data_IF_642803948733
#
_entry.id   IF_642803948733
#
_cell.length_a   1.000
_cell.length_b   1.000
_cell.length_c   1.000
_cell.angle_alpha   90.00
_cell.angle_beta   90.00
_cell.angle_gamma   90.00
#
_symmetry.space_group_name_H-M   'P 1'
#
loop_
_entity.id
_entity.type
_entity.pdbx_description
1 polymer ?
#
# COMPACT_ATOMS: atom_id res chain seq x y z
N UNK A 1 -15.23 -16.13 -5.15
CA UNK A 1 -14.90 -14.47 -6.06
C UNK A 1 -15.42 -13.55 -4.60
N UNK A 2 -15.00 -13.78 -3.78
CA UNK A 2 -15.24 -12.13 -2.49
C UNK A 2 -13.69 -12.60 -2.26
N UNK A 3 -12.76 -13.16 -2.27
CA UNK A 3 -11.11 -13.31 -1.65
C UNK A 3 -10.48 -11.91 -1.73
N UNK A 4 -10.44 -11.70 -2.92
CA UNK A 4 -9.82 -10.61 -3.76
C UNK A 4 -10.40 -9.43 -2.78
N UNK A 5 -11.04 -9.14 -2.96
CA UNK A 5 -11.91 -7.82 -2.58
C UNK A 5 -11.38 -7.24 -0.58
N UNK A 6 -11.81 -8.74 -0.25
CA UNK A 6 -11.02 -8.21 0.92
C UNK A 6 -9.70 -8.20 1.56
N UNK A 7 -8.71 -8.89 0.53
CA UNK A 7 -7.35 -8.63 0.33
C UNK A 7 -7.30 -6.88 -0.51
N UNK A 8 -7.75 -6.45 -1.07
CA UNK A 8 -7.74 -4.99 -1.42
C UNK A 8 -8.10 -4.17 -0.76
N UNK A 9 -9.11 -4.17 0.12
CA UNK A 9 -9.44 -3.61 1.43
C UNK A 9 -8.49 -3.27 2.61
N UNK A 10 -7.86 -4.19 3.21
CA UNK A 10 -6.77 -4.77 3.69
C UNK A 10 -5.12 -4.18 2.98
N UNK A 11 -5.01 -4.12 1.79
CA UNK A 11 -4.10 -3.86 1.45
C UNK A 11 -4.39 -1.84 1.29
N UNK A 12 -5.53 -1.20 1.17
CA UNK A 12 -5.66 -0.14 1.22
C UNK A 12 -5.30 0.83 2.28
N UNK A 13 -5.34 0.06 3.04
CA UNK A 13 -4.85 0.77 5.23
C UNK A 13 -3.28 1.25 4.77
N UNK A 14 -2.33 0.52 4.06
CA UNK A 14 -1.32 0.46 4.01
C UNK A 14 -0.57 1.86 3.29
N UNK A 15 -1.06 2.14 2.21
CA UNK A 15 -0.62 3.23 1.53
C UNK A 15 -1.34 4.09 1.95
N UNK A 16 -2.54 3.96 2.40
CA UNK A 16 -3.39 5.24 3.22
C UNK A 16 -2.69 5.47 4.53
N UNK A 17 -2.74 4.66 5.11
CA UNK A 17 -2.40 5.60 6.73
C UNK A 17 -0.43 5.48 6.58
N UNK A 18 0.04 5.53 5.08
CA UNK A 18 1.63 5.11 5.08
C UNK A 18 2.22 6.64 4.46
N UNK A 19 1.61 6.65 3.14
CA UNK A 19 2.06 7.51 2.41
C UNK A 19 0.98 8.77 2.11
N UNK A 20 1.36 10.08 3.37
CA UNK A 20 0.57 11.27 3.53
C UNK A 20 0.92 12.46 2.42
N UNK A 21 0.49 13.27 2.37
CA UNK A 21 1.01 14.70 1.90
C UNK A 21 2.11 15.62 2.14
N UNK A 22 2.07 15.56 3.54
CA UNK A 22 3.12 15.83 4.39
C UNK A 22 4.17 15.08 5.12
N UNK A 23 4.22 14.02 4.54
CA UNK A 23 5.61 13.47 4.69
C UNK A 23 6.48 13.76 3.24
N UNK A 24 8.26 13.65 4.60
CA UNK A 24 9.18 14.34 3.78
C UNK A 24 9.54 13.59 2.84
N UNK A 25 9.60 12.72 2.52
CA UNK A 25 9.48 11.23 1.68
C UNK A 25 8.94 9.76 1.51
N UNK A 26 9.09 9.31 0.42
CA UNK A 26 8.52 7.53 0.54
C UNK A 26 9.29 6.52 1.36
N UNK A 27 10.85 7.13 1.39
CA UNK A 27 11.54 6.49 2.13
C UNK A 27 11.68 6.47 3.54
N UNK A 28 11.03 7.95 4.55
CA UNK A 28 10.74 7.96 5.43
C UNK A 28 9.99 7.92 5.99
N UNK A 29 9.12 7.33 5.59
CA UNK A 29 7.88 7.25 5.40
C UNK A 29 7.51 5.68 5.59
N UNK A 30 7.78 4.92 4.84
CA UNK A 30 8.20 3.00 5.21
C UNK A 30 9.00 3.28 6.33
N UNK A 31 10.15 4.03 6.54
CA UNK A 31 11.50 3.52 7.92
C UNK A 31 10.26 4.15 9.10
N UNK A 32 9.96 5.19 9.09
CA UNK A 32 8.79 5.52 10.20
C UNK A 32 7.61 4.27 10.60
N UNK A 33 7.27 3.67 9.47
CA UNK A 33 5.52 2.68 9.80
C UNK A 33 6.67 1.56 9.98
N UNK A 34 8.38 1.35 9.42
CA UNK A 34 8.68 -0.19 9.97
C UNK A 34 9.06 0.09 11.54
N UNK A 35 9.15 1.27 11.83
CA UNK A 35 9.95 1.31 13.88
C UNK A 35 9.03 1.53 13.92
N UNK A 36 7.55 1.83 13.77
CA UNK A 36 6.49 2.27 14.86
C UNK A 36 5.74 0.73 15.06
N UNK A 37 5.58 0.26 13.76
CA UNK A 37 4.54 -0.85 13.76
C UNK A 37 4.86 -1.95 14.27
N UNK A 38 3.51 -2.39 14.89
CA UNK A 38 3.93 -4.32 15.05
C UNK A 38 4.62 -5.02 13.99
N UNK A 39 5.29 -5.96 14.68
CA UNK A 39 5.62 -6.78 13.90
C UNK A 39 4.69 -7.86 13.29
N UNK A 40 3.69 -8.26 14.00
CA UNK A 40 2.23 -8.63 13.41
C UNK A 40 1.80 -7.89 11.96
N UNK A 41 1.60 -6.28 12.65
CA UNK A 41 1.48 -5.47 11.45
C UNK A 41 2.26 -6.05 10.12
N UNK A 42 3.53 -5.42 10.73
CA UNK A 42 4.46 -5.45 9.29
C UNK A 42 4.32 -6.96 8.78
N UNK A 43 4.25 -8.07 9.01
CA UNK A 43 3.69 -9.38 8.59
C UNK A 43 2.80 -9.50 7.52
N UNK A 44 1.48 -8.70 7.99
CA UNK A 44 0.47 -8.54 7.56
C UNK A 44 0.37 -7.80 5.97
N UNK A 45 0.97 -6.82 6.24
CA UNK A 45 1.18 -5.75 5.16
C UNK A 45 2.31 -6.37 3.79
N UNK A 46 2.94 -7.08 4.63
CA UNK A 46 3.94 -7.37 3.51
C UNK A 46 3.06 -8.51 2.95
N UNK A 47 2.67 -9.32 3.18
CA UNK A 47 1.18 -10.74 3.00
C UNK A 47 0.57 -10.39 1.84
N UNK A 48 -0.30 -8.87 2.51
CA UNK A 48 -0.93 -8.45 1.36
C UNK A 48 -0.63 -7.69 0.16
N UNK A 49 0.70 -6.75 0.32
CA UNK A 49 1.10 -6.25 -1.12
C UNK A 49 1.89 -7.62 -1.61
N UNK A 50 2.62 -8.66 -1.52
CA UNK A 50 2.81 -9.63 -2.33
C UNK A 50 1.56 -10.46 -3.19
N UNK A 51 0.36 -10.53 -2.60
CA UNK A 51 -1.16 -11.06 -2.87
C UNK A 51 -1.75 -10.39 -4.11
N UNK A 52 -0.97 -8.57 -3.74
CA UNK A 52 -1.80 -7.81 -4.38
C UNK A 52 -0.74 -7.79 -6.18
N UNK A 53 0.55 -7.63 -5.71
CA UNK A 53 1.12 -7.96 -6.81
C UNK A 53 1.28 -9.38 -7.68
N UNK A 54 0.71 -10.13 -7.03
CA UNK A 54 1.44 -11.69 -7.55
C UNK A 54 -0.55 -11.79 -8.33
N UNK A 55 -1.56 -10.86 -7.92
CA UNK A 55 -2.91 -11.13 -8.70
C UNK A 55 -3.35 -10.87 -10.25
N UNK A 56 -3.93 -11.28 -10.80
CA UNK A 56 -4.11 -11.02 -11.95
C UNK A 56 -5.07 -9.37 -12.47
N UNK A 57 -4.93 -8.83 -11.42
CA UNK A 57 -5.00 -7.47 -11.74
C UNK A 57 -4.18 -7.10 -13.01
N UNK A 58 -5.04 -6.50 -13.88
CA UNK A 58 -4.01 -5.47 -14.85
C UNK A 58 -2.34 -4.53 -13.93
N UNK A 59 -1.59 -4.52 -14.67
CA UNK A 59 -0.82 -2.73 -14.19
C UNK A 59 -1.10 -1.20 -13.93
N UNK A 60 -2.63 -1.13 -14.47
CA UNK A 60 -3.44 0.13 -15.20
C UNK A 60 -4.19 -0.24 -13.79
N UNK A 61 -4.85 -1.46 -13.06
CA UNK A 61 -5.63 -1.44 -12.61
C UNK A 61 -4.71 -1.37 -11.02
N UNK A 62 -3.85 -1.76 -10.99
CA UNK A 62 -2.67 -2.26 -9.71
C UNK A 62 -2.49 -0.61 -9.13
N UNK A 63 -1.80 0.33 -10.76
CA UNK A 63 -1.40 1.96 -10.49
C UNK A 63 -2.38 2.69 -10.12
N UNK A 64 -3.58 2.25 -10.30
CA UNK A 64 -5.21 3.17 -10.27
C UNK A 64 -5.35 2.95 -8.24
N UNK A 65 -5.20 1.69 -8.01
CA UNK A 65 -5.08 1.03 -6.93
C UNK A 65 -4.45 1.91 -5.47
N UNK A 66 -3.05 1.76 -5.91
CA UNK A 66 -1.96 2.66 -5.27
C UNK A 66 -2.34 3.99 -5.09
N UNK A 67 -2.55 4.47 -6.77
CA UNK A 67 -3.13 6.15 -6.91
C UNK A 67 -4.10 6.42 -5.66
N UNK A 68 -4.96 6.01 -6.19
CA UNK A 68 -6.43 6.20 -4.75
C UNK A 68 -6.35 5.83 -3.85
N UNK A 69 -5.59 5.20 -2.87
CA UNK A 69 -5.29 4.96 -1.74
C UNK A 69 -4.15 5.36 -1.09
N UNK A 70 -3.47 6.32 -1.97
CA UNK A 70 -2.32 7.53 -1.24
C UNK A 70 -2.30 8.97 -1.34
N UNK A 71 -1.89 9.54 -0.73
CA UNK A 71 -2.21 11.11 -0.61
C UNK A 71 -1.69 12.22 -1.43
N UNK A 72 -0.78 10.98 -1.81
CA UNK A 72 0.90 11.53 -2.08
C UNK A 72 0.59 11.89 -4.19
N UNK A 73 1.61 12.73 -4.51
CA UNK A 73 1.57 13.12 -5.79
C UNK A 73 2.58 12.31 -6.52
N UNK A 74 1.83 11.08 -7.13
CA UNK A 74 3.16 10.64 -7.88
C UNK A 74 3.69 11.21 -9.35
N UNK A 75 5.18 12.05 -9.08
CA UNK A 75 5.46 12.60 -10.71
C UNK A 75 4.80 11.63 -11.84
N UNK A 76 4.57 12.56 -12.90
CA UNK A 76 4.63 11.99 -14.37
C UNK A 76 5.78 10.90 -14.23
N UNK A 77 5.68 10.10 -15.24
CA UNK A 77 7.20 9.47 -15.38
C UNK A 77 7.38 9.90 -16.80
#
# INVERSE_FOLDING_TARGET
MYDNYDSLEELSDFPDGTFHQDMDSPKQALEDLITKASKECLVFTIKFCEEFLKSDISELEKESVIKSNSEINFPAI
#
